data_IF_404740627752
#
_entry.id   IF_404740627752
#
_cell.length_a   1.000
_cell.length_b   1.000
_cell.length_c   1.000
_cell.angle_alpha   90.00
_cell.angle_beta   90.00
_cell.angle_gamma   90.00
#
_symmetry.space_group_name_H-M   'P 1'
#
loop_
_entity.id
_entity.type
_entity.pdbx_description
1 polymer ?
#
# COMPACT_ATOMS: atom_id res chain seq x y z
N UNK A 1 -0.15 -17.67 -1.87
CA UNK A 1 -0.38 -16.30 -1.17
C UNK A 1 1.43 -15.67 -1.40
N UNK A 2 1.55 -14.69 -2.00
CA UNK A 2 2.55 -13.59 -1.76
C UNK A 2 2.52 -13.02 -0.75
N UNK A 3 3.52 -13.64 0.26
CA UNK A 3 3.83 -13.22 1.64
C UNK A 3 4.56 -11.55 1.41
N UNK A 4 3.34 -10.62 1.91
CA UNK A 4 3.69 -9.52 1.99
C UNK A 4 4.81 -8.91 3.34
N UNK A 5 5.59 -7.95 3.36
CA UNK A 5 6.37 -7.71 4.57
C UNK A 5 6.18 -6.30 4.53
N UNK A 6 7.07 -5.63 5.38
CA UNK A 6 7.56 -4.18 5.58
C UNK A 6 8.57 -3.55 3.96
N UNK A 7 9.49 -4.63 4.17
CA UNK A 7 10.28 -4.43 2.79
C UNK A 7 9.73 -4.36 1.42
N UNK A 8 8.76 -4.69 1.44
CA UNK A 8 8.03 -5.16 -0.05
C UNK A 8 8.13 -3.71 -0.76
N UNK A 9 8.12 -4.16 -1.90
CA UNK A 9 8.13 -2.90 -3.02
C UNK A 9 7.08 -1.92 -3.55
N UNK A 10 6.19 -1.76 -3.41
CA UNK A 10 4.78 -0.47 -2.78
C UNK A 10 4.66 -0.82 -4.86
N UNK A 11 5.93 -0.59 -5.72
CA UNK A 11 4.94 -0.24 -7.18
C UNK A 11 4.77 -1.78 -7.82
N UNK A 12 5.97 -2.87 -7.03
CA UNK A 12 5.92 -3.98 -7.71
C UNK A 12 4.15 -4.66 -7.04
N UNK A 13 3.37 -4.48 -5.77
CA UNK A 13 2.43 -5.08 -5.51
C UNK A 13 1.03 -3.85 -6.48
N UNK A 14 1.46 -2.91 -6.84
CA UNK A 14 0.46 -2.27 -7.70
C UNK A 14 0.52 -2.65 -9.44
N UNK A 15 2.26 -3.12 -9.85
CA UNK A 15 1.79 -3.45 -11.19
C UNK A 15 1.13 -5.08 -11.34
N UNK A 16 1.68 -5.66 -10.13
CA UNK A 16 0.83 -7.29 -9.96
C UNK A 16 -0.55 -6.95 -9.72
N UNK A 17 -1.10 -5.92 -9.10
CA UNK A 17 -2.47 -5.83 -8.09
C UNK A 17 -2.86 -4.34 -8.85
N UNK A 18 -3.54 -4.05 -9.58
CA UNK A 18 -3.94 -2.99 -10.20
C UNK A 18 -4.98 -2.07 -9.60
N UNK A 19 -6.03 -3.19 -9.05
CA UNK A 19 -6.81 -2.46 -8.06
C UNK A 19 -6.62 -1.97 -6.90
N UNK A 20 -5.62 -2.44 -6.05
CA UNK A 20 -5.28 -2.39 -4.86
C UNK A 20 -5.09 -0.92 -4.31
N UNK A 21 -4.63 -0.18 -4.80
CA UNK A 21 -4.71 1.59 -4.87
C UNK A 21 -6.20 1.97 -4.31
N UNK A 22 -6.78 1.74 -5.34
CA UNK A 22 -8.07 2.60 -4.96
C UNK A 22 -8.92 1.90 -3.80
N UNK A 23 -8.89 0.46 -4.07
CA UNK A 23 -9.60 -0.61 -2.97
C UNK A 23 -9.07 0.04 -1.55
N UNK A 24 -7.76 -0.65 -1.49
CA UNK A 24 -6.71 0.68 0.09
C UNK A 24 -7.74 1.75 0.45
N UNK A 25 -7.63 2.68 -0.48
CA UNK A 25 -8.32 3.92 -0.27
C UNK A 25 -9.66 3.87 0.40
N UNK A 26 -10.44 3.03 -0.54
CA UNK A 26 -11.85 2.67 -0.07
C UNK A 26 -12.27 2.49 1.18
N UNK A 27 -10.67 1.27 2.00
CA UNK A 27 -11.52 0.48 2.98
C UNK A 27 -10.70 1.30 4.40
N UNK A 28 -9.35 2.22 3.96
CA UNK A 28 -9.03 3.53 5.05
C UNK A 28 -8.75 4.06 4.45
N UNK A 29 -9.21 5.33 4.47
CA UNK A 29 -8.95 6.96 4.45
C UNK A 29 -7.32 7.34 4.71
N UNK A 30 -6.73 6.49 5.44
CA UNK A 30 -5.36 7.10 5.48
C UNK A 30 -4.81 6.81 4.05
N UNK A 31 -5.08 5.74 3.38
CA UNK A 31 -4.38 5.75 1.95
C UNK A 31 -5.00 6.66 0.57
N UNK A 32 -5.69 7.35 0.92
CA UNK A 32 -5.99 8.32 -0.16
C UNK A 32 -5.20 9.10 -0.85
N UNK A 33 -4.30 9.35 -0.18
CA UNK A 33 -2.46 9.57 -0.78
C UNK A 33 -2.31 9.21 -1.43
N UNK A 34 -2.34 7.85 -1.39
CA UNK A 34 -2.34 6.41 -2.92
C UNK A 34 -2.94 7.48 -4.38
N UNK A 35 -3.99 7.94 -4.42
CA UNK A 35 -4.70 7.97 -5.21
C UNK A 35 -4.58 9.49 -5.84
N UNK A 36 -3.68 10.51 -5.40
CA UNK A 36 -2.88 11.64 -5.71
C UNK A 36 -2.02 12.07 -6.44
N UNK A 37 -1.80 12.57 -7.18
CA UNK A 37 -0.58 12.69 -8.21
C UNK A 37 0.53 13.29 -7.24
N UNK A 38 0.53 13.16 -6.46
CA UNK A 38 1.91 13.77 -5.15
C UNK A 38 2.15 12.80 -5.00
N UNK A 39 1.32 11.51 -4.10
CA UNK A 39 1.71 10.05 -3.52
C UNK A 39 2.24 9.41 -4.56
N UNK A 40 2.02 9.79 -5.89
CA UNK A 40 2.36 8.41 -6.72
C UNK A 40 3.89 9.17 -7.42
N UNK A 41 4.33 10.07 -7.20
CA UNK A 41 5.79 10.46 -7.74
C UNK A 41 6.38 10.36 -5.92
N UNK A 42 6.11 10.96 -4.86
CA UNK A 42 6.56 10.38 -3.58
C UNK A 42 7.15 8.86 -3.35
N UNK A 43 6.26 7.98 -3.65
CA UNK A 43 6.09 6.73 -3.40
C UNK A 43 6.56 5.86 -4.64
N UNK A 44 7.50 6.39 -5.62
CA UNK A 44 7.69 5.60 -6.75
C UNK A 44 8.47 4.56 -6.34
N UNK A 45 9.44 4.64 -5.31
CA UNK A 45 10.46 3.69 -4.93
C UNK A 45 10.29 3.12 -3.52
N UNK A 46 9.47 3.45 -2.82
CA UNK A 46 8.56 3.42 -1.34
C UNK A 46 8.50 1.59 -1.37
N UNK A 47 8.86 1.25 -0.06
CA UNK A 47 8.33 -0.16 0.48
C UNK A 47 6.95 0.40 1.37
N UNK A 48 6.93 -0.73 1.98
CA UNK A 48 5.33 -0.86 3.12
C UNK A 48 5.95 0.16 4.32
N UNK A 49 7.17 0.36 4.42
CA UNK A 49 7.35 0.75 5.81
C UNK A 49 7.31 2.61 5.92
N UNK A 50 8.02 2.78 4.35
CA UNK A 50 7.37 4.31 3.89
C UNK A 50 5.82 4.67 3.83
N UNK A 51 5.43 3.73 3.14
CA UNK A 51 3.51 3.87 2.83
C UNK A 51 3.24 4.17 4.66
N UNK A 52 3.52 3.65 5.36
CA UNK A 52 2.81 3.30 6.79
C UNK A 52 3.77 4.95 7.62
N UNK A 53 4.41 5.20 7.32
CA UNK A 53 4.97 6.63 7.82
C UNK A 53 4.44 7.54 7.01
N UNK A 54 3.64 7.50 5.80
CA UNK A 54 2.86 8.41 5.03
C UNK A 54 1.44 8.26 5.58
N UNK A 55 0.99 7.16 6.26
CA UNK A 55 -0.53 6.85 6.41
C UNK A 55 -0.69 6.93 7.31
N UNK A 56 0.68 7.88 8.30
CA UNK A 56 0.36 7.68 9.79
C UNK A 56 -0.22 6.23 10.84
N UNK A 57 0.25 5.38 10.23
CA UNK A 57 0.19 4.01 10.65
C UNK A 57 1.53 3.22 10.82
N UNK A 58 1.02 1.85 11.86
CA UNK A 58 2.57 1.34 12.12
C UNK A 58 2.64 0.11 10.84
N UNK A 59 3.47 -0.42 10.79
CA UNK A 59 4.36 -1.03 10.11
C UNK A 59 3.39 -2.44 9.74
N UNK A 60 3.12 -2.77 10.87
CA UNK A 60 2.71 -4.10 10.89
C UNK A 60 0.94 -3.83 10.42
N UNK A 61 0.47 -2.76 10.83
CA UNK A 61 -1.19 -2.70 10.68
C UNK A 61 -0.90 -2.42 9.03
N UNK A 62 -0.32 -1.55 8.42
CA UNK A 62 0.15 -1.38 6.72
C UNK A 62 0.01 -3.05 5.94
N UNK A 63 1.31 -3.66 6.50
CA UNK A 63 1.09 -4.86 6.10
C UNK A 63 0.05 -5.63 6.13
N UNK A 64 -0.39 -5.80 7.37
CA UNK A 64 -1.78 -6.72 7.18
C UNK A 64 -3.03 -6.34 6.50
N UNK A 65 -2.96 -4.73 6.18
CA UNK A 65 -4.28 -3.88 5.57
C UNK A 65 -3.80 -4.20 3.92
N UNK A 66 -2.41 -4.43 3.24
CA UNK A 66 -2.23 -4.59 2.01
C UNK A 66 -2.23 -6.07 1.94
N UNK A 67 -1.80 -7.34 2.98
CA UNK A 67 -1.67 -8.70 2.77
C UNK A 67 -3.25 -9.25 2.63
N UNK A 68 -3.90 -8.18 3.81
CA UNK A 68 -6.17 -9.15 3.67
C UNK A 68 -6.36 -8.59 2.38
N UNK A 69 -5.93 -7.66 1.90
CA UNK A 69 -6.46 -7.26 0.10
C UNK A 69 -5.95 -8.07 -0.85
N UNK A 70 -5.02 -8.37 -0.42
CA UNK A 70 -4.36 -8.98 -1.47
C UNK A 70 -4.59 -10.50 -1.26
N UNK A 71 -5.21 -10.95 -0.30
CA UNK A 71 -5.47 -12.26 0.10
C UNK A 71 -7.34 -12.35 -0.38
N UNK A 72 -7.90 -11.17 -1.08
CA UNK A 72 -9.24 -11.40 -1.45
C UNK A 72 -9.18 -10.90 -2.64
N UNK A 73 -8.35 -11.23 -3.32
CA UNK A 73 -8.09 -11.25 -4.77
C UNK A 73 -7.42 -12.75 -5.58
#
# INVERSE_FOLDING_TARGET
MAKITADSKYMELLNKYPLLKRDLSQKNWKFEFLVTPMGKISLWEANLEEVSKHAELSVDETVTLFQDLVDSY
#
